data_IF_771110468845
#
_entry.id   IF_771110468845
#
_cell.length_a   1.000
_cell.length_b   1.000
_cell.length_c   1.000
_cell.angle_alpha   90.00
_cell.angle_beta   90.00
_cell.angle_gamma   90.00
#
_symmetry.space_group_name_H-M   'P 1'
#
loop_
_entity.id
_entity.type
_entity.pdbx_description
1 polymer ?
#
# COMPACT_ATOMS: atom_id res chain seq x y z
N UNK A 1 8.10 6.33 -17.42
CA UNK A 1 8.25 6.99 -16.35
C UNK A 1 7.57 7.42 -15.46
N UNK A 2 6.44 6.54 -14.96
CA UNK A 2 5.55 6.90 -14.00
C UNK A 2 6.22 6.89 -12.73
N UNK A 3 6.15 8.48 -12.15
CA UNK A 3 6.76 8.57 -11.18
C UNK A 3 5.37 8.20 -9.87
N UNK A 4 5.49 7.26 -9.20
CA UNK A 4 4.71 7.28 -8.40
C UNK A 4 4.38 8.79 -6.96
N UNK A 5 3.81 9.27 -7.94
CA UNK A 5 3.90 10.49 -6.84
C UNK A 5 2.42 10.90 -5.99
N UNK A 6 1.55 10.46 -6.15
CA UNK A 6 0.40 9.51 -5.15
C UNK A 6 0.24 8.27 -4.85
N UNK A 7 0.37 8.11 -3.49
CA UNK A 7 0.03 6.69 -3.10
C UNK A 7 -1.55 6.42 -3.77
N UNK A 8 -1.47 4.94 -3.58
CA UNK A 8 -3.08 4.61 -4.12
C UNK A 8 -3.92 5.15 -3.05
N UNK A 9 -5.09 5.79 -3.60
CA UNK A 9 -6.26 6.40 -2.94
C UNK A 9 -6.95 4.90 -1.91
N UNK A 10 -8.06 5.52 -0.87
CA UNK A 10 -8.70 4.65 -0.12
C UNK A 10 -9.69 3.90 -1.02
N UNK A 11 -10.26 4.69 -1.99
CA UNK A 11 -11.17 4.14 -2.72
C UNK A 11 -10.61 3.18 -3.81
N UNK A 12 -9.68 2.82 -3.76
CA UNK A 12 -8.74 2.03 -4.69
C UNK A 12 -8.53 0.92 -4.09
N UNK A 13 -8.11 0.63 -2.75
CA UNK A 13 -7.71 -0.08 -1.93
C UNK A 13 -9.15 -1.00 -1.71
N UNK A 14 -10.39 0.06 -1.42
CA UNK A 14 -11.94 -0.78 -1.31
C UNK A 14 -12.08 -1.42 -2.55
N UNK A 15 -11.80 -0.98 -3.61
CA UNK A 15 -12.01 -1.49 -4.97
C UNK A 15 -11.50 -2.95 -5.32
N UNK A 16 -10.11 -2.77 -4.49
CA UNK A 16 -9.05 -3.78 -4.51
C UNK A 16 -9.58 -5.28 -4.01
N UNK A 17 -10.12 -4.64 -2.42
CA UNK A 17 -10.36 -5.38 -1.38
C UNK A 17 -11.65 -6.01 -1.92
N UNK A 18 -12.63 -5.59 -2.44
CA UNK A 18 -13.87 -6.24 -3.10
C UNK A 18 -13.44 -6.88 -3.72
N UNK A 19 -12.82 -6.67 -5.20
CA UNK A 19 -12.42 -7.76 -6.22
C UNK A 19 -11.71 -8.92 -5.95
N UNK A 20 -10.52 -8.81 -4.71
CA UNK A 20 -9.78 -9.93 -4.19
C UNK A 20 -10.79 -11.10 -2.93
N UNK A 21 -11.50 -10.17 -2.24
CA UNK A 21 -11.75 -10.74 -1.44
C UNK A 21 -13.44 -11.24 -0.90
N UNK A 22 -13.83 -10.75 -2.29
CA UNK A 22 -15.58 -11.11 -2.83
C UNK A 22 -16.55 -10.01 -1.48
N UNK A 23 -15.88 -9.19 -1.13
CA UNK A 23 -16.41 -8.32 -0.23
C UNK A 23 -17.18 -7.09 -0.57
N UNK A 24 -18.52 -7.52 0.88
CA UNK A 24 -19.54 -6.11 0.21
C UNK A 24 -18.88 -4.87 0.38
N UNK A 25 -19.40 -3.89 -0.46
CA UNK A 25 -19.14 -2.46 -0.37
C UNK A 25 -18.88 -2.35 1.26
N UNK A 26 -19.49 -2.31 1.93
CA UNK A 26 -19.46 -1.72 3.59
C UNK A 26 -18.21 -2.15 3.85
N UNK A 27 -18.28 -3.80 3.78
CA UNK A 27 -17.07 -4.22 4.72
C UNK A 27 -15.96 -3.76 3.65
N UNK A 28 -15.72 -3.94 2.65
CA UNK A 28 -14.52 -3.24 1.71
C UNK A 28 -14.24 -1.86 2.14
N UNK A 29 -14.79 -1.06 2.23
CA UNK A 29 -14.34 0.60 2.69
C UNK A 29 -14.25 0.05 4.08
N UNK A 30 -14.67 -0.52 5.12
CA UNK A 30 -14.21 -0.73 6.39
C UNK A 30 -12.58 -1.16 6.62
N UNK A 31 -12.37 -2.07 5.90
CA UNK A 31 -11.05 -3.09 5.71
C UNK A 31 -9.58 -2.11 5.11
N UNK A 32 -10.52 -1.42 4.31
CA UNK A 32 -9.58 -0.59 3.81
C UNK A 32 -9.18 0.48 3.82
N UNK A 33 -9.96 1.45 5.01
CA UNK A 33 -9.72 1.92 6.40
C UNK A 33 -8.19 2.06 7.34
N UNK A 34 -8.67 0.60 7.91
CA UNK A 34 -7.77 0.17 8.37
C UNK A 34 -6.86 -0.32 7.41
N UNK A 35 -6.27 -0.83 6.52
CA UNK A 35 -5.55 -0.86 5.42
C UNK A 35 -4.83 0.76 5.37
N UNK A 36 -5.29 1.98 5.19
CA UNK A 36 -4.99 3.02 4.73
C UNK A 36 -4.21 3.17 5.96
N UNK A 37 -5.17 3.26 7.39
CA UNK A 37 -4.16 3.77 8.26
C UNK A 37 -3.18 3.15 8.93
N UNK A 38 -3.22 1.41 8.75
CA UNK A 38 -1.63 1.24 8.70
C UNK A 38 -0.82 1.58 7.68
N UNK A 39 -0.81 1.93 6.47
CA UNK A 39 0.06 2.51 5.83
C UNK A 39 0.46 3.63 5.89
N UNK A 40 -0.02 4.58 6.19
CA UNK A 40 0.21 6.10 6.76
C UNK A 40 1.35 5.82 7.76
N UNK A 41 0.64 5.09 9.12
CA UNK A 41 1.41 4.41 10.21
C UNK A 41 3.13 4.21 9.70
N UNK A 42 2.76 2.96 8.84
CA UNK A 42 4.23 2.20 8.18
C UNK A 42 4.94 3.86 7.65
N UNK A 43 4.72 4.34 7.41
CA UNK A 43 5.07 5.33 6.44
C UNK A 43 5.66 6.54 7.22
N UNK A 44 5.53 7.31 8.51
CA UNK A 44 5.32 7.72 9.60
C UNK A 44 6.61 7.40 10.07
N UNK A 45 6.55 6.24 10.71
CA UNK A 45 7.38 5.46 11.01
C UNK A 45 8.96 5.16 10.41
N UNK A 46 9.02 5.61 8.99
CA UNK A 46 9.80 5.40 8.27
C UNK A 46 10.12 4.11 7.90
N UNK A 47 9.05 3.62 7.74
CA UNK A 47 9.19 1.82 7.25
C UNK A 47 9.15 1.43 5.79
N UNK A 48 7.93 2.58 4.91
CA UNK A 48 7.77 2.49 3.47
C UNK A 48 7.88 4.07 3.20
N UNK A 49 8.08 4.25 1.68
CA UNK A 49 7.96 5.68 1.47
C UNK A 49 7.02 6.32 0.74
N UNK A 50 6.02 4.88 0.51
CA UNK A 50 4.76 4.89 -0.42
C UNK A 50 3.87 3.30 -0.33
N UNK A 51 3.24 3.56 -1.49
CA UNK A 51 2.61 2.65 -2.28
C UNK A 51 1.54 3.07 -3.16
N UNK A 52 1.43 1.64 -3.98
CA UNK A 52 1.18 1.78 -5.08
C UNK A 52 0.02 0.43 -5.78
N UNK A 53 -0.37 0.53 -6.77
CA UNK A 53 -0.83 -0.56 -7.47
C UNK A 53 0.06 -0.76 -8.83
N UNK A 54 0.21 -1.75 -9.02
CA UNK A 54 1.21 -2.03 -10.20
C UNK A 54 0.43 -2.82 -11.24
N UNK A 55 1.25 -2.94 -12.43
CA UNK A 55 0.47 -3.14 -13.76
C UNK A 55 -0.55 -4.53 -13.75
N UNK A 56 -0.84 -5.61 -12.67
CA UNK A 56 -1.52 -6.70 -12.13
C UNK A 56 -2.42 -6.09 -11.89
N UNK A 57 -2.71 -4.97 -10.82
CA UNK A 57 -2.98 -4.51 -9.94
C UNK A 57 -3.62 -5.18 -8.74
N UNK A 58 -1.90 -5.42 -8.32
CA UNK A 58 -1.36 -6.18 -7.24
C UNK A 58 -1.42 -4.62 -6.07
N UNK A 59 -1.49 -4.49 -4.79
CA UNK A 59 -1.55 -3.70 -4.01
C UNK A 59 0.40 -3.80 -3.85
N UNK A 60 1.16 -2.83 -3.88
CA UNK A 60 2.40 -2.92 -3.44
C UNK A 60 3.02 -1.62 -2.72
N UNK A 61 4.41 -1.87 -2.04
CA UNK A 61 4.78 -1.18 -0.91
C UNK A 61 5.85 -0.95 -1.21
N UNK A 62 6.69 0.45 -1.10
CA UNK A 62 7.49 1.34 -1.59
C UNK A 62 8.48 1.11 -0.20
N UNK A 63 9.47 0.29 -0.07
CA UNK A 63 10.04 0.69 1.42
C UNK A 63 11.19 1.25 1.73
N UNK A 64 11.41 1.63 2.48
CA UNK A 64 12.61 2.91 2.67
C UNK A 64 13.75 2.36 2.91
N UNK A 65 14.68 3.41 2.31
CA UNK A 65 16.05 2.74 2.43
C UNK A 65 16.91 2.92 3.64
N UNK A 66 16.00 2.61 4.73
CA UNK A 66 16.49 2.57 6.15
C UNK A 66 16.49 0.73 6.27
N UNK A 67 15.09 0.77 5.67
CA UNK A 67 14.51 -0.71 5.78
C UNK A 67 15.04 -1.36 4.67
N UNK A 68 15.36 -1.20 2.99
CA UNK A 68 16.20 -1.73 2.12
C UNK A 68 17.70 -2.58 2.60
N UNK A 69 18.21 -1.42 3.55
CA UNK A 69 19.50 -1.71 3.96
C UNK A 69 19.65 -2.78 5.23
N UNK A 70 18.74 -3.05 5.85
CA UNK A 70 18.50 -3.78 6.39
C UNK A 70 18.20 -5.74 5.84
N UNK A 71 17.38 -5.64 4.47
CA UNK A 71 16.33 -6.61 3.98
C UNK A 71 17.83 -7.34 2.89
N UNK A 72 18.47 -6.14 2.42
CA UNK A 72 19.59 -6.49 1.48
C UNK A 72 20.64 -5.36 2.12
N UNK A 73 21.71 -6.30 2.90
CA UNK A 73 22.72 -5.79 3.32
C UNK A 73 23.98 -5.87 1.89
N UNK A 74 24.41 -4.68 1.58
CA UNK A 74 25.34 -4.82 0.56
C UNK A 74 27.02 -5.49 1.49
N UNK A 75 27.10 -6.43 0.46
CA UNK A 75 27.99 -7.69 0.97
C UNK A 75 29.90 -7.29 1.07
#
# INVERSE_FOLDING_TARGET
MTGISQSASLASIAAYLKHTNDYDEQTAQKEAREVMHNLVTMRQKGFITGWYFDEQGHLELLPSDAVLKRIDPPK
#
